data_IF_769528177269
#
_entry.id   IF_769528177269
#
_cell.length_a   1.000
_cell.length_b   1.000
_cell.length_c   1.000
_cell.angle_alpha   90.00
_cell.angle_beta   90.00
_cell.angle_gamma   90.00
#
_symmetry.space_group_name_H-M   'P 1'
#
loop_
_entity.id
_entity.type
_entity.pdbx_description
1 polymer ?
#
# COMPACT_ATOMS: atom_id res chain seq x y z
N UNK A 1 18.19 -33.27 1.72
CA UNK A 1 18.63 -32.04 1.18
C UNK A 1 18.83 -31.61 2.65
N UNK A 2 20.16 -30.89 3.05
CA UNK A 2 20.41 -30.77 4.60
C UNK A 2 19.74 -29.67 4.96
N UNK A 3 19.15 -29.46 6.11
CA UNK A 3 18.37 -28.16 6.46
C UNK A 3 19.00 -27.08 6.15
N UNK A 4 20.27 -26.92 6.20
CA UNK A 4 21.43 -25.82 5.71
C UNK A 4 21.07 -25.01 4.44
N UNK A 5 21.22 -26.07 3.54
CA UNK A 5 20.64 -25.77 1.48
C UNK A 5 19.34 -25.52 1.46
N UNK A 6 18.32 -25.98 2.09
CA UNK A 6 16.89 -25.29 2.42
C UNK A 6 17.30 -23.91 3.27
N UNK A 7 17.57 -23.50 4.06
CA UNK A 7 18.06 -22.61 4.44
C UNK A 7 18.48 -21.56 3.80
N UNK A 8 19.74 -21.48 3.13
CA UNK A 8 20.31 -21.00 1.99
C UNK A 8 19.48 -20.28 1.01
N UNK A 9 18.46 -21.52 0.70
CA UNK A 9 17.66 -21.26 -0.30
C UNK A 9 16.60 -19.91 -0.42
N UNK A 10 16.04 -20.16 0.89
CA UNK A 10 15.22 -19.70 1.13
C UNK A 10 15.63 -18.10 1.79
N UNK A 11 16.13 -17.63 1.89
CA UNK A 11 16.79 -16.68 2.12
C UNK A 11 17.69 -15.92 1.28
N UNK A 12 17.97 -16.23 0.59
CA UNK A 12 18.82 -15.65 -1.46
C UNK A 12 16.67 -15.50 -2.19
N UNK A 13 15.84 -16.60 -2.06
CA UNK A 13 14.67 -16.27 -2.37
C UNK A 13 13.86 -14.80 -1.59
N UNK A 14 13.92 -14.83 -0.71
CA UNK A 14 13.30 -13.85 0.01
C UNK A 14 14.43 -12.33 -0.29
N UNK A 15 15.67 -12.16 -0.41
CA UNK A 15 16.45 -11.38 -1.00
C UNK A 15 16.33 -10.60 -2.47
N UNK A 16 16.37 -12.14 -3.05
CA UNK A 16 15.73 -11.64 -4.70
C UNK A 16 14.64 -11.38 -4.31
N UNK A 17 13.27 -11.51 -3.48
CA UNK A 17 11.94 -10.74 -3.92
C UNK A 17 12.13 -8.96 -3.27
N UNK A 18 13.03 -9.04 -2.68
CA UNK A 18 13.30 -7.23 -2.13
C UNK A 18 13.67 -6.42 -3.22
N UNK A 19 13.97 -7.05 -4.02
CA UNK A 19 14.39 -6.44 -5.30
C UNK A 19 13.16 -5.92 -6.51
N UNK A 20 12.13 -6.01 -6.23
CA UNK A 20 11.00 -5.42 -6.64
C UNK A 20 11.39 -3.88 -6.85
N UNK A 21 11.61 -3.02 -8.40
CA UNK A 21 11.75 -2.02 -8.33
C UNK A 21 10.53 -0.70 -7.68
N UNK A 22 10.64 -0.21 -6.49
CA UNK A 22 10.47 0.30 -5.63
C UNK A 22 10.13 1.34 -6.84
N UNK A 23 8.32 1.09 -7.70
CA UNK A 23 7.72 2.17 -8.70
C UNK A 23 7.37 3.35 -7.38
N UNK A 24 8.67 4.11 -7.20
CA UNK A 24 7.89 5.38 -6.64
C UNK A 24 6.59 6.57 -7.39
N UNK A 25 5.50 5.64 -7.14
CA UNK A 25 4.15 6.17 -7.32
C UNK A 25 4.54 7.36 -7.20
N UNK A 26 5.28 8.60 -7.81
CA UNK A 26 5.30 9.67 -7.07
C UNK A 26 4.28 10.13 -6.22
N UNK A 27 3.86 10.38 -4.58
CA UNK A 27 2.90 11.51 -3.79
C UNK A 27 3.45 12.06 -3.00
N UNK A 28 4.60 13.03 -3.34
CA UNK A 28 5.03 13.71 -2.71
C UNK A 28 4.10 14.98 -2.17
N UNK A 29 3.41 14.85 -3.22
CA UNK A 29 2.24 16.64 -2.96
C UNK A 29 1.01 15.72 -2.37
N UNK A 30 0.57 14.82 -2.51
CA UNK A 30 -0.92 14.38 -1.78
C UNK A 30 -0.89 13.24 -1.24
N UNK A 31 -1.57 13.35 -0.19
CA UNK A 31 -1.90 11.89 0.63
C UNK A 31 -2.54 10.86 -0.05
N UNK A 32 -2.17 9.51 0.32
CA UNK A 32 -2.88 8.85 -0.72
C UNK A 32 -3.54 7.53 0.49
N UNK A 33 -4.49 7.96 0.53
CA UNK A 33 -5.23 7.13 1.49
C UNK A 33 -5.87 5.62 1.59
N UNK A 34 -5.47 4.97 0.75
CA UNK A 34 -5.58 3.57 0.51
C UNK A 34 -4.88 2.29 0.28
N UNK A 35 -3.73 2.76 1.88
CA UNK A 35 -2.73 2.04 2.21
C UNK A 35 -3.09 0.47 2.56
N UNK A 36 -4.34 0.76 3.04
CA UNK A 36 -4.96 -0.86 3.61
C UNK A 36 -6.44 -0.72 2.90
N UNK A 37 -7.04 -1.78 2.78
CA UNK A 37 -8.26 -2.02 2.26
C UNK A 37 -9.44 -1.59 3.08
N UNK A 38 -9.65 -1.97 4.61
CA UNK A 38 -9.90 -1.90 5.81
C UNK A 38 -10.65 -0.92 5.72
N UNK A 39 -9.13 -0.08 6.21
CA UNK A 39 -9.08 1.67 6.16
C UNK A 39 -9.56 1.92 5.11
N UNK A 40 -9.31 2.18 3.70
CA UNK A 40 -10.13 2.57 3.05
C UNK A 40 -11.51 2.14 2.91
N UNK A 41 -12.44 1.42 3.20
CA UNK A 41 -13.70 0.57 3.47
C UNK A 41 -14.11 1.47 4.25
N UNK A 42 -13.64 1.69 5.26
CA UNK A 42 -14.17 2.70 6.77
C UNK A 42 -14.05 4.42 5.82
N UNK A 43 -12.88 5.09 4.85
CA UNK A 43 -13.17 6.00 4.50
C UNK A 43 -12.04 6.65 4.76
N UNK A 44 -11.10 6.14 5.69
CA UNK A 44 -9.72 6.10 6.07
C UNK A 44 -10.30 6.84 7.45
N UNK A 45 -11.28 6.30 8.41
CA UNK A 45 -11.46 6.50 9.64
C UNK A 45 -11.17 5.37 10.61
N UNK A 46 -10.13 4.71 10.21
CA UNK A 46 -9.48 3.64 11.08
C UNK A 46 -8.17 3.70 12.21
N UNK A 47 -8.51 5.09 12.50
CA UNK A 47 -6.97 5.47 13.57
C UNK A 47 -7.45 4.95 14.89
N UNK A 48 -8.74 4.73 15.28
CA UNK A 48 -9.24 4.12 16.03
C UNK A 48 -9.44 2.96 16.58
N UNK A 49 -9.54 1.83 15.42
CA UNK A 49 -9.52 1.01 15.02
C UNK A 49 -7.80 -0.05 15.10
N UNK A 50 -7.62 0.21 14.59
CA UNK A 50 -5.76 -0.10 13.92
C UNK A 50 -5.29 -1.50 14.57
N UNK A 51 -5.91 -2.24 14.43
CA UNK A 51 -5.89 -3.47 15.00
C UNK A 51 -5.50 -4.57 14.09
N UNK A 52 -4.89 -4.31 12.41
CA UNK A 52 -4.33 -4.76 11.83
C UNK A 52 -2.49 -4.76 11.43
N UNK A 53 -1.74 -5.42 10.83
CA UNK A 53 -0.47 -4.89 10.63
C UNK A 53 -0.53 -3.58 9.78
N UNK A 54 -1.31 -2.97 8.82
CA UNK A 54 -1.30 -1.25 8.89
C UNK A 54 -1.55 -0.30 10.06
N UNK A 55 -1.20 -1.00 11.44
CA UNK A 55 -1.65 -0.20 12.29
C UNK A 55 -0.32 0.88 12.50
N UNK A 56 1.21 0.10 11.68
CA UNK A 56 2.18 0.90 12.27
C UNK A 56 1.99 2.01 10.97
N UNK A 57 1.01 2.43 10.48
CA UNK A 57 0.43 3.22 9.43
C UNK A 57 -0.02 4.48 10.02
N UNK A 58 -1.15 3.96 10.51
CA UNK A 58 -2.56 4.64 11.00
C UNK A 58 -2.62 4.95 12.19
N UNK A 59 -2.05 3.71 13.13
CA UNK A 59 -1.83 4.07 14.79
C UNK A 59 -0.95 3.33 15.51
N UNK A 60 0.22 3.49 15.24
CA UNK A 60 1.39 2.53 16.30
C UNK A 60 0.98 1.92 17.04
N UNK A 61 -0.18 2.77 18.44
CA UNK A 61 -0.54 1.93 19.57
C UNK A 61 -1.35 0.91 19.12
N UNK A 62 -2.02 1.00 18.33
CA UNK A 62 -2.92 -0.58 18.10
C UNK A 62 -2.14 -1.40 17.66
N UNK A 63 -0.51 -1.45 18.16
CA UNK A 63 -0.10 -2.79 17.65
C UNK A 63 -0.51 -3.89 18.45
N UNK A 64 -0.64 -3.02 19.94
CA UNK A 64 -0.69 -3.93 21.01
C UNK A 64 -2.05 -5.00 21.13
N UNK A 65 -2.75 -4.70 19.81
CA UNK A 65 -3.83 -5.42 19.66
C UNK A 65 -3.30 -6.56 18.49
N UNK A 66 -2.25 -6.51 17.84
CA UNK A 66 -1.54 -7.58 16.58
C UNK A 66 -1.41 -8.55 17.28
N UNK A 67 -1.55 -9.81 16.92
CA UNK A 67 -0.98 -10.54 17.55
C UNK A 67 0.16 -11.43 16.99
N UNK A 68 1.21 -11.80 17.22
CA UNK A 68 2.68 -12.26 17.14
C UNK A 68 3.07 -11.51 15.87
N UNK A 69 3.65 -12.37 15.03
CA UNK A 69 4.00 -11.62 13.32
C UNK A 69 3.20 -11.91 12.62
N UNK A 70 2.60 -10.51 12.21
CA UNK A 70 1.34 -10.48 11.58
C UNK A 70 2.32 -10.13 10.19
N UNK A 71 1.69 -10.40 8.79
CA UNK A 71 2.26 -9.71 7.51
C UNK A 71 0.68 -9.44 6.81
N UNK A 72 0.88 -8.27 6.36
CA UNK A 72 -0.78 -7.98 5.23
C UNK A 72 0.53 -7.37 3.90
N UNK A 73 -0.29 -7.57 2.93
CA UNK A 73 0.08 -7.18 1.67
C UNK A 73 -1.70 -7.35 0.75
N UNK A 74 -0.92 -5.91 0.45
CA UNK A 74 -2.57 -5.41 -0.54
C UNK A 74 -2.00 -4.76 -1.77
N UNK A 75 -3.02 -4.45 -2.78
CA UNK A 75 -2.78 -3.39 -3.65
C UNK A 75 -4.38 -2.57 -3.96
N UNK A 76 -3.78 -1.18 -4.47
CA UNK A 76 -5.15 -0.39 -4.19
C UNK A 76 -5.14 -0.09 -5.93
N UNK A 77 -6.29 -0.23 -6.93
CA UNK A 77 -6.43 0.54 -8.19
C UNK A 77 -7.18 1.68 -8.38
N UNK A 78 -6.49 2.66 -8.40
CA UNK A 78 -6.88 3.87 -8.53
C UNK A 78 -7.24 4.41 -10.19
N UNK A 79 -8.05 5.28 -10.43
CA UNK A 79 -8.46 5.74 -11.69
C UNK A 79 -9.34 6.95 -11.64
N UNK A 80 -8.32 8.06 -11.06
CA UNK A 80 -8.58 9.61 -11.50
C UNK A 80 -9.42 9.97 -12.37
N UNK A 81 -10.04 11.01 -12.33
CA UNK A 81 -11.14 11.35 -13.23
C UNK A 81 -11.50 12.70 -13.28
N UNK A 82 -11.39 13.85 -14.28
CA UNK A 82 -12.09 15.16 -13.53
C UNK A 82 -11.89 15.74 -15.04
N UNK A 83 -12.71 17.10 -15.30
CA UNK A 83 -12.20 18.02 -15.96
C UNK A 83 -12.09 19.29 -15.95
N UNK A 84 -11.62 20.04 -16.73
CA UNK A 84 -11.34 21.51 -15.73
C UNK A 84 -12.00 22.68 -17.53
N UNK A 85 -13.27 23.38 -16.88
CA UNK A 85 -13.81 23.95 -17.69
C UNK A 85 -12.71 25.88 -17.76
N UNK A 86 -12.17 26.39 -19.01
CA UNK A 86 -11.51 27.68 -19.01
C UNK A 86 -12.23 28.24 -20.48
N UNK A 87 -11.80 29.61 -20.01
CA UNK A 87 -12.63 30.33 -20.94
C UNK A 87 -11.94 29.93 -22.46
N UNK A 88 -11.41 29.40 -22.86
CA UNK A 88 -10.78 28.78 -24.40
C UNK A 88 -11.21 27.51 -24.52
N UNK A 89 -12.06 27.09 -23.30
CA UNK A 89 -12.67 25.52 -23.95
C UNK A 89 -12.68 24.68 -22.71
N UNK A 90 -12.91 23.51 -22.50
CA UNK A 90 -12.92 22.15 -21.28
C UNK A 90 -11.62 21.33 -22.03
N UNK A 91 -10.73 21.08 -20.62
CA UNK A 91 -9.83 20.31 -20.61
C UNK A 91 -10.28 19.24 -20.20
N UNK A 92 -9.60 17.90 -20.47
CA UNK A 92 -10.52 16.89 -19.95
C UNK A 92 -9.30 15.91 -19.28
N UNK A 93 -9.27 15.43 -18.12
CA UNK A 93 -8.03 14.25 -17.67
C UNK A 93 -8.36 13.32 -18.34
N UNK A 94 -6.97 12.93 -18.80
CA UNK A 94 -6.73 11.56 -19.58
C UNK A 94 -6.80 10.29 -18.24
N UNK A 95 -7.76 9.51 -18.73
CA UNK A 95 -7.42 8.42 -17.64
C UNK A 95 -6.47 7.38 -17.54
N UNK A 96 -5.71 7.18 -16.18
CA UNK A 96 -4.92 6.35 -16.26
C UNK A 96 -5.16 5.34 -14.48
N UNK A 97 -4.89 4.25 -14.94
CA UNK A 97 -4.82 3.13 -13.89
C UNK A 97 -3.44 3.42 -12.89
N UNK A 98 -3.88 3.37 -11.83
CA UNK A 98 -2.85 3.56 -10.98
C UNK A 98 -2.97 2.25 -10.04
N UNK A 99 -1.72 1.04 -10.42
CA UNK A 99 -1.68 0.03 -9.23
C UNK A 99 -0.76 0.70 -7.93
N UNK A 100 -1.34 0.38 -6.79
CA UNK A 100 -0.64 1.01 -5.92
C UNK A 100 -0.74 0.17 -4.70
N UNK A 101 1.02 -1.23 -4.89
CA UNK A 101 0.83 -1.82 -3.84
C UNK A 101 1.56 -1.42 -2.65
N UNK A 102 0.80 -2.56 -1.28
CA UNK A 102 0.98 -2.33 -0.05
C UNK A 102 1.20 -3.58 0.42
N UNK A 103 1.88 -3.17 1.66
CA UNK A 103 2.55 -4.44 2.73
C UNK A 103 2.99 -3.74 4.03
N UNK A 104 2.72 -4.16 4.71
CA UNK A 104 2.90 -3.66 6.27
C UNK A 104 3.36 -5.17 6.91
#
# INVERSE_FOLDING_TARGET
MSKNIFSAILVSAVFAMSSVPAWAVGSVAYRLEVADATAAGMGSAFVGEADSPAAVYYNPAGMTHVDGNALSIGASLIQPFGDVDRSSGTDQMQRHNFLVPSAF
#
